data_IF_855951066961
#
_entry.id   IF_855951066961
#
_cell.length_a   1.000
_cell.length_b   1.000
_cell.length_c   1.000
_cell.angle_alpha   90.00
_cell.angle_beta   90.00
_cell.angle_gamma   90.00
#
_symmetry.space_group_name_H-M   'P 1'
#
loop_
_entity.id
_entity.type
_entity.pdbx_description
1 polymer ?
#
# COMPACT_ATOMS: atom_id res chain seq x y z
N UNK A 1 0.78 30.33 -46.07
CA UNK A 1 0.11 30.78 -44.73
C UNK A 1 -0.69 29.86 -43.91
N UNK A 2 -0.76 29.21 -43.12
CA UNK A 2 -1.50 28.02 -42.16
C UNK A 2 -1.27 27.02 -43.34
N UNK A 3 -1.19 25.85 -42.47
CA UNK A 3 -1.58 25.18 -40.83
C UNK A 3 -0.40 24.02 -40.76
N UNK A 4 0.44 23.86 -39.50
CA UNK A 4 1.09 22.53 -39.53
C UNK A 4 -0.23 21.96 -37.86
N UNK A 5 -0.71 20.87 -37.79
CA UNK A 5 -0.94 19.98 -37.01
C UNK A 5 -1.32 19.13 -37.48
N UNK A 6 -0.79 17.45 -37.24
CA UNK A 6 -0.43 16.77 -35.90
C UNK A 6 -0.11 15.50 -36.11
N UNK A 7 0.49 15.29 -35.34
CA UNK A 7 1.83 14.43 -35.21
C UNK A 7 1.76 13.33 -33.94
N UNK A 8 1.02 13.78 -32.97
CA UNK A 8 1.28 13.53 -31.67
C UNK A 8 0.59 12.98 -30.90
N UNK A 9 -0.94 12.00 -31.74
CA UNK A 9 -1.85 10.97 -30.99
C UNK A 9 -1.30 9.30 -31.39
N UNK A 10 -0.31 9.32 -32.00
CA UNK A 10 0.24 8.09 -32.50
C UNK A 10 0.76 7.14 -31.55
N UNK A 11 1.53 7.99 -30.57
CA UNK A 11 2.74 7.58 -29.81
C UNK A 11 2.39 7.06 -28.47
N UNK A 12 0.84 7.48 -28.19
CA UNK A 12 0.86 7.15 -26.78
C UNK A 12 0.14 6.13 -26.46
N UNK A 13 -0.66 4.91 -27.63
CA UNK A 13 -1.27 4.08 -28.01
C UNK A 13 -0.30 2.57 -27.50
N UNK A 14 0.67 2.67 -28.11
CA UNK A 14 2.22 1.29 -28.07
C UNK A 14 2.78 1.27 -26.70
N UNK A 15 2.64 2.00 -25.79
CA UNK A 15 3.56 1.54 -24.21
C UNK A 15 2.85 1.14 -23.25
N UNK A 16 1.08 1.05 -23.21
CA UNK A 16 0.62 0.13 -22.69
C UNK A 16 0.31 -1.37 -22.87
N UNK A 17 0.86 -2.38 -23.55
CA UNK A 17 0.25 -3.64 -24.48
C UNK A 17 1.70 -4.17 -23.96
N UNK A 18 3.03 -3.58 -23.39
CA UNK A 18 4.38 -5.05 -23.41
C UNK A 18 4.88 -5.32 -22.04
N UNK A 19 3.77 -4.89 -21.65
CA UNK A 19 4.23 -5.12 -19.43
C UNK A 19 3.13 -6.35 -19.19
N UNK A 20 2.51 -7.43 -20.01
CA UNK A 20 2.20 -8.34 -19.50
C UNK A 20 2.58 -9.25 -19.79
N UNK A 21 3.05 -9.99 -20.61
CA UNK A 21 3.93 -11.47 -20.33
C UNK A 21 5.31 -11.53 -20.29
N UNK A 22 5.52 -11.89 -18.98
CA UNK A 22 6.86 -12.52 -18.53
C UNK A 22 7.11 -12.65 -16.89
N UNK A 23 6.16 -13.24 -16.24
CA UNK A 23 6.81 -13.40 -14.69
C UNK A 23 5.72 -14.96 -14.38
N UNK A 24 5.99 -15.82 -14.97
CA UNK A 24 5.84 -17.35 -14.13
C UNK A 24 7.03 -18.38 -14.85
N UNK A 25 7.84 -18.77 -13.87
CA UNK A 25 8.39 -19.96 -13.82
C UNK A 25 9.47 -19.90 -12.34
N UNK A 26 9.59 -20.89 -11.33
CA UNK A 26 10.35 -21.52 -11.08
C UNK A 26 10.45 -21.52 -9.11
N UNK A 27 9.60 -21.98 -8.54
CA UNK A 27 9.80 -22.29 -7.53
C UNK A 27 9.14 -24.00 -6.97
N UNK A 28 10.08 -24.81 -7.21
CA UNK A 28 9.87 -26.05 -6.65
C UNK A 28 9.53 -26.58 -5.11
N UNK A 29 8.28 -27.14 -5.29
CA UNK A 29 7.68 -28.10 -3.68
C UNK A 29 8.85 -28.55 -3.52
N UNK A 30 9.17 -28.73 -1.37
CA UNK A 30 9.75 -30.15 -1.09
C UNK A 30 8.94 -30.05 0.01
N UNK A 31 8.14 -31.26 -0.46
CA UNK A 31 7.28 -31.89 0.88
C UNK A 31 7.64 -32.34 2.21
N UNK A 32 7.18 -32.33 3.25
CA UNK A 32 7.29 -33.33 4.17
C UNK A 32 8.16 -33.19 5.32
N UNK A 33 7.11 -32.86 6.36
CA UNK A 33 7.22 -33.01 7.82
C UNK A 33 6.20 -32.78 8.63
N UNK A 34 5.46 -34.11 8.76
CA UNK A 34 4.05 -34.43 9.85
C UNK A 34 4.52 -34.48 11.13
N UNK A 35 4.26 -33.52 11.70
CA UNK A 35 4.19 -34.01 13.64
C UNK A 35 2.90 -33.64 13.87
N UNK A 36 3.05 -35.15 14.68
CA UNK A 36 1.71 -34.51 15.26
C UNK A 36 2.15 -34.73 16.83
N UNK A 37 1.17 -33.75 17.61
CA UNK A 37 1.31 -33.26 19.32
C UNK A 37 -0.08 -33.53 19.51
N UNK A 38 -0.39 -34.59 20.17
CA UNK A 38 -1.19 -34.44 21.54
C UNK A 38 -1.26 -34.36 22.59
N UNK A 39 -1.86 -32.88 22.71
CA UNK A 39 -2.22 -33.00 24.22
C UNK A 39 -3.27 -33.06 24.93
N UNK A 40 -3.25 -33.71 26.05
CA UNK A 40 -4.43 -34.19 26.91
C UNK A 40 -5.12 -33.44 27.38
N UNK A 41 -6.44 -33.37 28.04
CA UNK A 41 -7.27 -32.43 28.23
C UNK A 41 -7.24 -32.62 29.83
N UNK A 42 -6.83 -31.33 30.64
CA UNK A 42 -6.64 -30.82 31.72
C UNK A 42 -7.60 -30.14 32.32
N UNK A 43 -8.51 -30.36 32.57
CA UNK A 43 -9.97 -30.31 33.33
C UNK A 43 -9.34 -29.50 34.92
N UNK A 44 -9.57 -27.93 35.48
CA UNK A 44 -9.47 -27.79 36.30
C UNK A 44 -10.93 -26.72 36.71
N UNK A 45 -11.56 -26.98 37.76
CA UNK A 45 -13.20 -26.21 37.99
C UNK A 45 -12.09 -25.90 39.25
N UNK A 46 -12.58 -24.45 39.49
CA UNK A 46 -12.69 -23.88 40.61
C UNK A 46 -13.29 -22.42 40.54
N UNK A 47 -15.14 -22.61 41.79
CA UNK A 47 -15.68 -21.74 41.58
C UNK A 47 -15.22 -20.52 41.92
N UNK A 48 -16.00 -19.95 40.92
CA UNK A 48 -16.34 -18.05 42.07
C UNK A 48 -17.71 -17.41 40.78
N UNK A 49 -18.65 -17.82 41.83
CA UNK A 49 -20.23 -17.19 41.00
C UNK A 49 -19.70 -15.58 40.96
N UNK A 50 -19.13 -14.58 40.17
CA UNK A 50 -19.30 -13.01 39.99
C UNK A 50 -20.35 -13.57 38.63
N UNK A 51 -21.61 -12.87 38.40
CA UNK A 51 -22.41 -12.55 37.27
C UNK A 51 -22.05 -11.67 36.47
N UNK A 52 -20.85 -11.53 35.76
CA UNK A 52 -20.61 -10.70 35.33
C UNK A 52 -21.62 -10.40 33.34
N UNK A 53 -22.43 -9.65 33.75
CA UNK A 53 -23.25 -9.16 33.06
C UNK A 53 -22.03 -8.62 31.54
N UNK A 54 -21.92 -9.64 30.69
CA UNK A 54 -21.38 -9.27 28.89
C UNK A 54 -22.48 -8.45 28.86
N UNK A 55 -22.11 -7.48 28.58
CA UNK A 55 -22.88 -6.34 27.83
C UNK A 55 -22.69 -7.15 26.46
N UNK A 56 -23.20 -7.56 25.52
CA UNK A 56 -23.07 -8.07 24.12
C UNK A 56 -22.41 -6.73 23.30
N UNK A 57 -21.33 -6.61 22.63
CA UNK A 57 -20.73 -5.90 21.55
C UNK A 57 -22.31 -5.30 20.92
N UNK A 58 -22.30 -3.70 20.76
CA UNK A 58 -23.40 -3.49 20.25
C UNK A 58 -23.74 -3.97 18.68
N UNK A 59 -24.87 -4.22 18.21
CA UNK A 59 -25.01 -4.87 17.14
C UNK A 59 -24.61 -4.54 15.82
N UNK A 60 -24.04 -4.68 14.90
CA UNK A 60 -23.37 -4.12 13.54
C UNK A 60 -24.89 -3.76 12.99
N UNK A 61 -24.93 -2.44 12.70
CA UNK A 61 -26.29 -1.52 12.03
C UNK A 61 -25.91 -1.61 10.68
N UNK A 62 -27.32 -1.71 9.52
CA UNK A 62 -26.84 -1.48 8.41
C UNK A 62 -26.53 0.13 8.01
N UNK A 63 -25.88 0.38 7.24
CA UNK A 63 -25.81 2.21 7.15
C UNK A 63 -26.36 1.98 6.05
N UNK A 64 -27.87 3.19 6.21
CA UNK A 64 -28.41 3.52 4.78
C UNK A 64 -27.82 4.57 4.12
N UNK A 65 -26.75 5.51 4.19
CA UNK A 65 -25.71 5.72 2.99
C UNK A 65 -25.15 5.02 2.06
N UNK A 66 -25.26 3.54 2.17
CA UNK A 66 -24.31 2.54 1.78
C UNK A 66 -23.06 2.46 1.73
N UNK A 67 -22.50 1.19 1.34
CA UNK A 67 -21.04 0.50 1.25
C UNK A 67 -20.56 0.79 0.52
N UNK A 68 -19.30 0.75 0.03
CA UNK A 68 -18.35 0.84 -0.88
C UNK A 68 -16.80 -0.07 -0.63
N UNK A 69 -16.78 -0.65 -1.13
CA UNK A 69 -15.04 -1.67 -1.44
C UNK A 69 -14.35 -2.11 -3.04
N UNK A 70 -13.05 -2.11 -2.54
CA UNK A 70 -12.81 -2.32 -3.81
C UNK A 70 -11.59 -3.83 -4.09
N UNK A 71 -11.00 -3.98 -5.14
CA UNK A 71 -9.46 -4.62 -4.77
C UNK A 71 -8.66 -3.77 -5.03
N UNK A 72 -7.54 -4.10 -4.05
CA UNK A 72 -5.50 -3.59 -3.85
C UNK A 72 -5.17 -4.53 -4.80
N UNK A 73 -5.89 -4.74 -6.40
CA UNK A 73 -5.16 -5.67 -7.47
C UNK A 73 -4.43 -4.73 -8.29
N UNK A 74 -3.58 -3.98 -8.00
CA UNK A 74 -2.53 -3.32 -8.78
C UNK A 74 -1.04 -3.11 -7.45
N UNK A 75 -0.10 -3.80 -8.58
CA UNK A 75 1.12 -3.98 -7.74
C UNK A 75 1.03 -4.88 -6.36
N UNK A 76 2.37 -4.47 -5.64
CA UNK A 76 2.89 -5.26 -4.60
C UNK A 76 2.58 -4.05 -3.09
N UNK A 77 2.09 -4.17 -2.11
CA UNK A 77 2.62 -3.31 -0.86
C UNK A 77 2.61 -1.94 -1.09
N UNK A 78 3.51 -1.66 -1.56
CA UNK A 78 3.85 -0.07 -1.14
C UNK A 78 2.65 0.73 -3.06
N UNK A 79 2.09 0.02 -3.87
CA UNK A 79 0.81 0.54 -4.81
C UNK A 79 -0.07 0.65 -4.10
N UNK A 80 -0.61 -1.04 -3.33
CA UNK A 80 -1.57 -0.76 -2.62
C UNK A 80 -2.04 0.73 -1.51
N UNK A 81 -0.79 0.29 -0.60
CA UNK A 81 -0.71 1.40 0.43
C UNK A 81 -1.10 3.35 -0.29
N UNK A 82 -0.43 3.18 -1.54
CA UNK A 82 -1.00 4.67 -2.20
C UNK A 82 -2.59 4.54 -2.23
N UNK A 83 -3.06 3.25 -3.32
CA UNK A 83 -4.39 3.47 -3.60
C UNK A 83 -5.31 3.57 -2.28
N UNK A 84 -4.84 2.63 -1.16
CA UNK A 84 -5.51 2.95 0.14
C UNK A 84 -5.78 4.27 0.42
N UNK A 85 -4.64 5.07 0.72
CA UNK A 85 -5.20 6.67 0.53
C UNK A 85 -6.04 7.15 -0.15
N UNK A 86 -6.12 6.93 -1.42
CA UNK A 86 -6.68 7.50 -2.19
C UNK A 86 -8.70 7.33 -2.12
N UNK A 87 -8.43 5.53 -1.95
CA UNK A 87 -10.29 4.89 -1.88
C UNK A 87 -10.74 5.67 -1.00
N UNK A 88 -9.99 5.50 0.77
CA UNK A 88 -9.70 6.42 2.03
C UNK A 88 -10.79 7.89 1.19
N UNK A 89 -9.84 8.62 0.66
CA UNK A 89 -10.51 9.93 -0.06
C UNK A 89 -11.91 9.76 -0.33
N UNK A 90 -11.99 8.91 -1.65
CA UNK A 90 -13.42 8.71 -2.17
C UNK A 90 -14.28 8.36 -1.39
N UNK A 91 -14.50 7.31 -0.31
CA UNK A 91 -15.35 6.69 -0.08
C UNK A 91 -15.61 7.65 1.39
N UNK A 92 -15.27 8.42 1.47
CA UNK A 92 -15.23 10.11 2.36
C UNK A 92 -15.92 10.86 1.78
N UNK A 93 -15.36 10.93 0.38
CA UNK A 93 -16.74 11.89 -0.52
C UNK A 93 -17.47 11.34 -0.81
N UNK A 94 -18.18 9.85 -1.04
CA UNK A 94 -19.04 9.35 -1.16
C UNK A 94 -20.51 9.22 -0.29
N UNK A 95 -19.73 9.85 0.80
CA UNK A 95 -20.03 9.52 2.29
C UNK A 95 -20.94 8.30 2.09
N UNK A 96 -20.33 7.37 1.90
CA UNK A 96 -20.65 5.99 2.14
C UNK A 96 -19.40 4.98 2.96
N UNK A 97 -19.82 3.75 3.76
CA UNK A 97 -19.43 3.29 4.97
C UNK A 97 -17.92 2.84 3.78
N UNK A 98 -16.70 2.76 4.70
CA UNK A 98 -15.75 1.94 3.47
C UNK A 98 -15.62 0.69 4.14
N UNK A 99 -15.86 -0.48 3.30
CA UNK A 99 -15.50 -1.87 3.91
C UNK A 99 -13.92 -1.95 3.21
N UNK A 100 -13.03 -2.04 4.48
CA UNK A 100 -11.62 -1.52 4.41
C UNK A 100 -11.07 -2.76 3.89
N UNK A 101 -10.88 -3.40 2.06
CA UNK A 101 -10.43 -5.02 2.14
C UNK A 101 -9.37 -5.21 3.04
N UNK A 102 -8.36 -6.48 2.72
CA UNK A 102 -7.18 -7.10 3.33
C UNK A 102 -6.76 -6.61 2.08
N UNK A 103 -5.12 -6.21 2.26
CA UNK A 103 -4.12 -6.64 1.46
C UNK A 103 -3.83 -7.55 0.51
N UNK A 104 -3.59 -7.38 -0.72
CA UNK A 104 -3.33 -8.32 -1.44
C UNK A 104 -1.78 -8.84 -1.30
N UNK A 105 -1.73 -10.42 -1.37
CA UNK A 105 -0.05 -10.84 -1.34
C UNK A 105 -0.11 -11.76 -1.59
N UNK A 106 0.49 -12.83 -1.83
CA UNK A 106 0.06 -14.30 -2.41
C UNK A 106 -1.28 -15.17 -1.58
N UNK A 107 -1.83 -14.75 -0.33
CA UNK A 107 -3.32 -14.22 0.26
C UNK A 107 -3.61 -12.86 0.32
N UNK A 108 -4.76 -13.87 0.82
CA UNK A 108 -5.38 -11.99 1.42
C UNK A 108 -4.98 -11.91 2.88
N UNK A 109 -4.36 -10.90 3.53
CA UNK A 109 -3.82 -10.12 4.59
C UNK A 109 -4.84 -9.03 5.36
N UNK A 110 -5.88 -9.62 6.08
CA UNK A 110 -6.42 -8.61 6.89
C UNK A 110 -5.78 -7.15 7.27
N UNK A 111 -6.20 -5.94 6.84
CA UNK A 111 -6.22 -4.89 7.12
C UNK A 111 -5.50 -4.66 8.81
N UNK A 112 -6.16 -5.58 9.48
CA UNK A 112 -6.03 -5.24 11.24
C UNK A 112 -4.67 -6.23 11.55
N UNK A 113 -3.96 -7.03 10.67
CA UNK A 113 -2.73 -7.49 10.92
C UNK A 113 -1.53 -6.57 10.58
N UNK A 114 -1.95 -5.71 9.84
CA UNK A 114 -0.52 -4.73 9.80
C UNK A 114 -0.70 -3.20 10.54
N UNK A 115 -2.27 -2.61 10.32
CA UNK A 115 -2.63 -1.22 11.20
C UNK A 115 -3.96 -1.72 11.97
N UNK A 116 -3.49 -0.68 12.96
CA UNK A 116 -4.93 -0.43 13.67
C UNK A 116 -6.15 -0.29 13.42
N UNK A 117 -6.97 -0.82 13.72
CA UNK A 117 -8.40 0.21 13.11
C UNK A 117 -8.85 1.42 13.67
N UNK A 118 -8.67 1.45 14.92
CA UNK A 118 -9.52 2.44 15.65
C UNK A 118 -8.93 3.71 15.22
N UNK A 119 -7.75 3.87 14.96
CA UNK A 119 -7.14 5.39 14.66
C UNK A 119 -8.06 5.71 13.15
N UNK A 120 -7.88 4.77 12.19
CA UNK A 120 -8.62 5.18 11.18
C UNK A 120 -9.88 5.95 11.32
N UNK A 121 -10.67 5.47 12.25
CA UNK A 121 -12.24 6.05 12.66
C UNK A 121 -11.55 7.36 12.62
N UNK A 122 -10.94 8.44 13.79
CA UNK A 122 -10.49 9.53 13.70
C UNK A 122 -10.53 10.21 12.35
N UNK A 123 -10.16 9.78 11.45
CA UNK A 123 -10.15 10.24 9.70
C UNK A 123 -11.43 10.44 9.20
N UNK A 124 -12.02 8.72 9.33
CA UNK A 124 -13.57 8.48 8.46
C UNK A 124 -14.39 7.68 10.14
N UNK A 125 -15.32 8.55 10.54
CA UNK A 125 -15.92 7.50 11.25
C UNK A 125 -17.01 5.97 10.71
N UNK A 126 -17.28 6.31 9.29
CA UNK A 126 -18.01 5.21 8.70
C UNK A 126 -16.79 4.22 7.72
N UNK A 127 -16.37 3.32 9.11
CA UNK A 127 -15.53 2.29 8.22
C UNK A 127 -15.19 0.52 9.05
N UNK A 128 -15.60 -0.17 8.28
CA UNK A 128 -15.67 -1.71 8.15
C UNK A 128 -14.57 -2.57 7.46
N UNK A 129 -14.15 -3.71 8.44
CA UNK A 129 -13.64 -4.38 7.47
C UNK A 129 -14.31 -5.22 6.42
N UNK A 130 -13.57 -5.57 5.87
CA UNK A 130 -14.04 -7.02 4.77
C UNK A 130 -14.72 -7.96 5.59
N UNK A 131 -13.75 -8.84 6.55
CA UNK A 131 -14.08 -9.57 6.89
C UNK A 131 -15.57 -9.46 7.87
N UNK A 132 -15.53 -8.57 8.67
CA UNK A 132 -16.84 -7.83 9.41
C UNK A 132 -18.03 -8.18 8.69
N UNK A 133 -17.39 -7.07 7.68
CA UNK A 133 -18.57 -7.01 6.70
C UNK A 133 -19.41 -8.32 6.28
N UNK A 134 -18.33 -9.34 5.60
CA UNK A 134 -17.94 -10.34 4.81
C UNK A 134 -19.33 -11.45 6.20
N UNK A 135 -18.81 -11.58 7.11
CA UNK A 135 -19.18 -12.62 8.08
C UNK A 135 -20.97 -11.79 9.17
N UNK A 136 -20.78 -10.63 8.68
CA UNK A 136 -21.85 -10.03 10.15
C UNK A 136 -23.68 -9.42 8.80
N UNK A 137 -22.49 -8.64 8.12
CA UNK A 137 -23.61 -7.68 7.06
C UNK A 137 -24.26 -8.55 5.92
N UNK A 138 -23.05 -8.93 5.19
CA UNK A 138 -23.59 -9.58 4.07
C UNK A 138 -24.25 -10.52 3.73
N UNK A 139 -24.72 -11.75 4.64
CA UNK A 139 -25.63 -12.83 4.77
C UNK A 139 -27.05 -12.33 4.37
N UNK A 140 -26.92 -11.01 5.58
CA UNK A 140 -28.34 -10.55 5.47
C UNK A 140 -29.29 -9.38 4.26
N UNK A 141 -27.86 -8.48 4.34
CA UNK A 141 -28.02 -7.52 3.17
C UNK A 141 -27.19 -7.48 2.01
N UNK A 142 -26.26 -8.43 1.61
CA UNK A 142 -25.61 -8.35 0.14
C UNK A 142 -25.32 -10.24 -0.19
N UNK A 143 -26.53 -10.76 -0.32
CA UNK A 143 -26.71 -12.15 -0.40
C UNK A 143 -26.33 -12.47 -1.99
N UNK A 144 -26.02 -12.99 -2.43
CA UNK A 144 -25.02 -13.41 -4.18
C UNK A 144 -25.68 -13.34 -5.41
N UNK A 145 -27.21 -13.25 -4.69
CA UNK A 145 -27.98 -12.68 -6.10
C UNK A 145 -28.07 -11.16 -6.35
N UNK A 146 -27.52 -10.75 -5.61
CA UNK A 146 -27.45 -9.09 -5.46
C UNK A 146 -26.04 -8.49 -5.43
N UNK A 147 -25.03 -9.39 -5.44
CA UNK A 147 -23.64 -9.07 -5.25
C UNK A 147 -23.81 -8.38 -7.22
N UNK A 148 -23.31 -7.43 -7.06
CA UNK A 148 -22.98 -6.32 -8.08
C UNK A 148 -21.31 -5.76 -8.14
N UNK A 149 -20.67 -5.97 -9.10
CA UNK A 149 -19.52 -5.49 -9.32
C UNK A 149 -19.61 -4.07 -10.47
N UNK A 150 -18.37 -3.16 -10.00
CA UNK A 150 -18.05 -2.10 -10.89
C UNK A 150 -16.62 -1.80 -11.42
N UNK A 151 -16.46 -1.82 -12.82
CA UNK A 151 -15.40 -1.34 -13.40
C UNK A 151 -15.52 -0.15 -14.65
N UNK A 152 -14.40 0.51 -13.96
CA UNK A 152 -13.93 1.71 -15.25
C UNK A 152 -13.84 1.26 -16.84
N UNK A 153 -14.35 1.21 -17.95
CA UNK A 153 -14.67 1.22 -19.14
C UNK A 153 -15.47 1.84 -19.67
N UNK A 154 -15.20 2.37 -21.02
CA UNK A 154 -15.55 3.06 -21.77
C UNK A 154 -17.36 2.37 -22.09
N UNK A 155 -18.39 3.22 -22.19
CA UNK A 155 -19.65 2.79 -21.62
C UNK A 155 -19.87 1.73 -23.34
N UNK A 156 -19.07 2.51 -24.29
CA UNK A 156 -19.30 1.93 -25.68
C UNK A 156 -18.69 0.62 -25.95
N UNK A 157 -17.86 0.77 -25.23
CA UNK A 157 -16.57 -0.81 -25.33
C UNK A 157 -17.22 -1.72 -25.20
N UNK A 158 -16.84 -2.93 -26.04
CA UNK A 158 -17.25 -4.34 -26.01
C UNK A 158 -16.52 -5.49 -24.94
N UNK A 159 -15.59 -4.54 -24.04
CA UNK A 159 -14.90 -4.62 -22.81
C UNK A 159 -16.20 -5.60 -21.74
N UNK A 160 -15.49 -6.71 -21.20
CA UNK A 160 -16.36 -6.99 -19.96
C UNK A 160 -15.64 -6.47 -18.98
N UNK A 161 -16.56 -6.26 -17.58
CA UNK A 161 -15.74 -5.81 -16.55
C UNK A 161 -14.69 -7.19 -15.75
N UNK A 162 -15.60 -8.71 -16.03
CA UNK A 162 -15.01 -9.63 -16.16
C UNK A 162 -14.04 -9.20 -14.45
N UNK A 163 -14.47 -9.11 -13.40
CA UNK A 163 -14.61 -8.64 -12.14
C UNK A 163 -13.59 -9.89 -11.29
N UNK A 164 -13.36 -11.01 -12.00
CA UNK A 164 -12.59 -12.04 -10.79
C UNK A 164 -11.32 -12.35 -12.00
N UNK A 165 -11.13 -12.03 -13.46
CA UNK A 165 -10.55 -12.35 -14.70
C UNK A 165 -8.80 -12.21 -13.84
N UNK A 166 -8.34 -13.66 -13.72
CA UNK A 166 -6.48 -13.50 -13.73
C UNK A 166 -6.18 -12.86 -12.13
N UNK A 167 -5.03 -13.04 -11.94
CA UNK A 167 -4.59 -13.19 -10.95
C UNK A 167 -3.80 -11.27 -10.68
N UNK A 168 -4.02 -10.63 -9.45
CA UNK A 168 -5.05 -11.24 -8.07
C UNK A 168 -6.36 -10.66 -8.14
N UNK A 169 -7.63 -10.50 -9.32
CA UNK A 169 -8.64 -10.41 -9.17
C UNK A 169 -9.76 -11.52 -9.05
N UNK A 170 -9.29 -12.95 -9.45
CA UNK A 170 -10.04 -13.79 -8.83
C UNK A 170 -10.11 -14.22 -7.32
N UNK A 171 -8.52 -14.68 -7.11
CA UNK A 171 -8.41 -14.90 -5.69
C UNK A 171 -8.64 -14.60 -4.77
N UNK A 172 -8.52 -13.01 -4.84
CA UNK A 172 -9.08 -11.37 -4.33
C UNK A 172 -10.27 -11.69 -3.45
N UNK A 173 -11.33 -12.00 -4.85
CA UNK A 173 -12.62 -12.03 -4.63
C UNK A 173 -13.21 -13.59 -4.27
N UNK A 174 -12.67 -14.58 -4.29
CA UNK A 174 -12.76 -15.99 -4.21
C UNK A 174 -12.51 -16.58 -2.43
N UNK A 175 -11.54 -15.44 -1.92
CA UNK A 175 -11.10 -15.45 -0.41
C UNK A 175 -12.33 -15.25 0.60
N UNK A 176 -13.54 -14.34 -0.16
CA UNK A 176 -14.43 -14.42 0.59
C UNK A 176 -15.97 -15.27 -0.04
N UNK A 177 -15.39 -15.62 -0.98
CA UNK A 177 -16.58 -16.83 -1.70
C UNK A 177 -17.86 -15.43 -2.27
N UNK A 178 -17.29 -14.06 -2.64
CA UNK A 178 -17.82 -13.10 -3.54
C UNK A 178 -17.84 -13.90 -5.02
N UNK A 179 -19.05 -13.97 -5.64
CA UNK A 179 -19.33 -13.97 -7.01
C UNK A 179 -20.17 -12.66 -7.64
N UNK A 180 -20.30 -12.51 -8.46
CA UNK A 180 -21.19 -11.25 -9.06
C UNK A 180 -22.19 -11.30 -10.01
N UNK A 181 -23.43 -11.43 -9.56
CA UNK A 181 -24.56 -12.12 -10.40
C UNK A 181 -24.49 -11.04 -11.74
N UNK A 182 -24.51 -9.50 -11.19
CA UNK A 182 -23.86 -8.90 -12.19
C UNK A 182 -22.73 -7.68 -12.50
N UNK A 183 -22.48 -6.99 -13.55
CA UNK A 183 -21.64 -6.30 -13.52
C UNK A 183 -21.77 -5.04 -14.21
N UNK A 184 -21.69 -4.25 -13.87
CA UNK A 184 -21.75 -2.48 -14.36
C UNK A 184 -20.48 -2.03 -14.78
N UNK A 185 -20.74 -1.43 -15.97
CA UNK A 185 -19.75 -0.29 -16.18
C UNK A 185 -19.41 1.07 -16.07
N UNK A 186 -19.13 1.75 -15.37
CA UNK A 186 -19.23 3.00 -15.14
C UNK A 186 -17.80 4.35 -16.24
N UNK A 187 -18.39 5.51 -16.82
CA UNK A 187 -16.89 6.49 -16.75
C UNK A 187 -17.28 7.70 -16.48
N UNK A 188 -17.05 7.80 -15.33
CA UNK A 188 -17.78 8.73 -14.14
C UNK A 188 -15.97 8.84 -13.64
N UNK A 189 -15.76 9.99 -12.99
CA UNK A 189 -14.07 10.54 -11.67
C UNK A 189 -14.56 9.68 -10.57
N UNK A 190 -13.41 9.11 -10.54
CA UNK A 190 -13.04 8.46 -9.22
C UNK A 190 -12.26 8.87 -8.01
N UNK A 191 -11.90 9.84 -8.66
CA UNK A 191 -10.50 10.65 -7.77
C UNK A 191 -10.50 11.47 -6.83
N UNK A 192 -10.74 11.14 -5.60
CA UNK A 192 -10.73 12.07 -4.72
C UNK A 192 -9.75 13.13 -4.25
N UNK A 193 -10.12 14.24 -3.85
CA UNK A 193 -8.49 15.10 -3.48
C UNK A 193 -9.68 15.83 -2.01
N UNK A 194 -8.84 15.50 -1.27
CA UNK A 194 -9.15 16.33 0.52
C UNK A 194 -8.87 17.57 0.28
N UNK A 195 -7.85 18.29 -0.50
CA UNK A 195 -7.89 19.37 -0.56
C UNK A 195 -8.83 20.32 -1.42
N UNK A 196 -9.60 19.61 -1.82
CA UNK A 196 -10.50 20.48 -3.15
C UNK A 196 -12.20 19.96 -2.95
N UNK A 197 -12.38 20.74 -1.85
CA UNK A 197 -14.36 20.70 -1.70
C UNK A 197 -15.01 20.63 -2.85
N UNK A 198 -14.78 21.18 -3.50
CA UNK A 198 -15.62 21.56 -4.82
C UNK A 198 -15.26 19.63 -5.98
N UNK A 199 -14.30 19.54 -5.53
CA UNK A 199 -14.06 18.07 -6.30
C UNK A 199 -14.46 16.98 -5.56
N UNK A 200 -14.71 17.08 -4.64
CA UNK A 200 -15.49 16.23 -3.59
C UNK A 200 -16.66 16.14 -3.43
N UNK A 201 -17.23 17.55 -3.52
CA UNK A 201 -18.99 17.68 -3.77
C UNK A 201 -19.59 16.94 -5.30
N UNK A 202 -19.02 17.27 -6.08
CA UNK A 202 -18.79 16.44 -7.80
C UNK A 202 -18.48 15.39 -7.77
N UNK A 203 -17.89 14.66 -6.79
CA UNK A 203 -17.99 13.38 -7.12
C UNK A 203 -19.08 12.96 -6.46
N UNK A 204 -19.08 13.23 -5.65
CA UNK A 204 -20.57 12.88 -4.94
C UNK A 204 -21.87 12.80 -5.43
N UNK A 205 -21.83 14.27 -6.17
CA UNK A 205 -23.21 13.88 -6.70
C UNK A 205 -23.23 13.42 -7.90
N UNK A 206 -22.31 13.19 -8.52
CA UNK A 206 -21.83 12.47 -9.78
C UNK A 206 -22.05 10.87 -9.27
N UNK A 207 -21.64 10.58 -8.80
CA UNK A 207 -21.77 8.89 -8.13
C UNK A 207 -23.22 8.73 -7.32
N UNK A 208 -23.67 9.34 -6.51
CA UNK A 208 -25.31 9.56 -6.61
C UNK A 208 -26.46 9.96 -7.37
N UNK A 209 -25.90 10.48 -8.60
CA UNK A 209 -27.15 10.20 -9.55
C UNK A 209 -26.42 8.99 -10.03
N UNK A 210 -25.70 8.46 -10.78
CA UNK A 210 -25.33 6.80 -11.23
C UNK A 210 -25.61 6.22 -10.50
N UNK A 211 -25.27 5.85 -9.24
CA UNK A 211 -25.38 4.82 -8.49
C UNK A 211 -26.14 5.04 -7.04
N UNK A 212 -27.76 5.57 -7.12
CA UNK A 212 -28.10 6.15 -5.83
C UNK A 212 -28.32 4.68 -4.90
N UNK A 213 -27.87 4.87 -3.75
CA UNK A 213 -27.80 4.24 -2.52
C UNK A 213 -28.99 2.99 -2.65
N UNK A 214 -30.34 3.26 -2.97
CA UNK A 214 -31.46 2.86 -2.90
C UNK A 214 -31.14 1.16 -3.85
N UNK A 215 -30.66 1.53 -5.14
CA UNK A 215 -30.33 0.38 -6.30
C UNK A 215 -28.94 0.18 -5.58
N UNK A 216 -27.81 0.43 -5.70
CA UNK A 216 -26.81 0.38 -5.39
C UNK A 216 -26.05 0.69 -4.08
N UNK A 217 -26.86 -0.26 -3.28
CA UNK A 217 -26.29 -0.04 -1.73
C UNK A 217 -24.56 -0.42 -1.39
N UNK A 218 -24.37 -1.68 -2.09
CA UNK A 218 -22.78 -1.61 -2.00
C UNK A 218 -22.10 -1.36 -3.28
N UNK A 219 -21.32 -0.68 -3.33
CA UNK A 219 -20.07 -0.78 -4.44
C UNK A 219 -19.18 -1.47 -4.51
N UNK A 220 -19.22 -2.65 -5.18
CA UNK A 220 -18.25 -2.97 -5.27
C UNK A 220 -16.93 -3.54 -6.03
N UNK A 221 -16.01 -2.52 -6.16
CA UNK A 221 -15.27 -1.94 -7.50
C UNK A 221 -14.05 -3.03 -7.63
N UNK A 222 -14.02 -2.88 -9.09
CA UNK A 222 -12.92 -4.06 -9.87
C UNK A 222 -11.24 -3.61 -9.05
N UNK A 223 -11.08 -2.40 -9.34
CA UNK A 223 -10.15 -1.91 -8.30
C UNK A 223 -9.80 -0.62 -7.56
N UNK A 224 -9.03 -0.15 -6.66
CA UNK A 224 -9.17 0.97 -6.28
C UNK A 224 -9.12 2.12 -7.23
N UNK A 225 -10.64 2.83 -6.95
CA UNK A 225 -10.46 4.38 -7.12
C UNK A 225 -9.88 5.11 -6.41
N UNK A 226 -8.42 5.50 -7.05
CA UNK A 226 -7.70 6.14 -6.83
C UNK A 226 -6.74 6.30 -7.77
N UNK A 227 -5.94 7.47 -7.58
CA UNK A 227 -4.50 7.32 -9.09
C UNK A 227 -3.07 6.47 -8.26
N UNK A 228 -2.16 6.34 -9.22
CA UNK A 228 -0.99 6.25 -8.84
C UNK A 228 0.04 6.81 -9.53
N UNK A 229 1.12 7.50 -9.06
CA UNK A 229 0.53 7.62 -7.56
C UNK A 229 0.41 8.51 -6.62
N UNK A 230 0.16 8.54 -5.57
CA UNK A 230 -0.92 9.74 -4.31
C UNK A 230 -0.80 10.82 -4.84
N UNK A 231 -2.35 11.69 -4.81
CA UNK A 231 -2.15 13.04 -5.09
C UNK A 231 -1.34 13.43 -3.43
N UNK A 232 -0.78 14.24 -3.37
CA UNK A 232 0.29 15.10 -2.37
C UNK A 232 -0.43 15.51 -1.26
N UNK A 233 -1.68 15.82 -1.57
CA UNK A 233 -2.94 16.07 -0.36
C UNK A 233 -3.54 15.39 0.27
N UNK A 234 -3.59 13.88 -0.37
CA UNK A 234 -4.20 12.91 0.42
C UNK A 234 -2.82 11.62 1.03
N UNK A 235 -2.15 12.57 1.20
CA UNK A 235 -0.52 12.03 1.54
C UNK A 235 -1.05 12.40 3.12
N UNK A 236 -1.72 12.94 3.73
CA UNK A 236 -1.77 12.90 5.24
C UNK A 236 -2.95 12.63 6.08
N UNK A 237 -3.43 11.09 5.01
CA UNK A 237 -4.14 10.13 5.43
C UNK A 237 -3.48 9.36 6.08
N UNK A 238 -2.18 9.28 5.78
CA UNK A 238 -1.13 8.26 6.46
C UNK A 238 -0.91 8.57 7.77
N UNK A 239 -0.63 9.68 8.39
CA UNK A 239 -1.06 10.01 9.81
C UNK A 239 -1.78 9.10 10.65
N UNK A 240 -3.00 7.82 10.06
CA UNK A 240 -3.60 7.70 10.80
C UNK A 240 -3.24 6.30 10.32
N UNK A 241 -2.87 5.68 9.93
CA UNK A 241 -2.04 4.18 9.67
C UNK A 241 -1.15 4.02 10.86
N UNK A 242 -1.74 3.67 12.04
CA UNK A 242 -0.42 3.32 13.61
C UNK A 242 -0.31 1.61 13.03
N UNK A 243 0.89 1.38 13.11
CA UNK A 243 1.43 -0.05 12.93
C UNK A 243 0.57 -0.69 13.84
N UNK A 244 0.03 -2.35 13.30
CA UNK A 244 -0.37 -3.35 14.61
C UNK A 244 0.72 -3.53 15.77
N UNK A 245 -0.11 -3.60 16.91
CA UNK A 245 1.33 -3.49 18.28
C UNK A 245 2.15 -4.31 18.06
N UNK A 246 1.68 -5.69 17.91
CA UNK A 246 2.51 -6.99 17.67
C UNK A 246 3.47 -7.29 17.14
N UNK A 247 3.30 -6.32 15.52
CA UNK A 247 3.89 -6.47 14.44
C UNK A 247 5.52 -5.60 14.99
N UNK A 248 4.62 -4.19 15.33
CA UNK A 248 5.66 -3.02 15.83
C UNK A 248 6.54 -3.44 17.21
N UNK A 249 5.72 -4.26 18.04
CA UNK A 249 7.04 -5.03 19.38
C UNK A 249 7.41 -6.02 18.26
N UNK A 250 7.47 -6.47 17.48
CA UNK A 250 8.55 -7.49 16.21
C UNK A 250 9.60 -6.71 16.10
N UNK A 251 9.14 -5.46 15.33
CA UNK A 251 10.11 -4.61 14.58
C UNK A 251 11.25 -3.86 16.09
N UNK A 252 10.00 -3.48 16.86
CA UNK A 252 10.95 -3.24 18.07
C UNK A 252 11.94 -3.87 19.08
N UNK A 253 11.82 -5.30 19.01
CA UNK A 253 12.66 -6.48 19.70
C UNK A 253 13.88 -6.40 18.88
N UNK A 254 13.95 -6.04 16.78
CA UNK A 254 15.09 -6.03 16.39
C UNK A 254 15.95 -4.59 16.29
N UNK A 255 14.99 -3.43 16.70
CA UNK A 255 15.93 -2.06 16.94
C UNK A 255 16.40 -2.51 17.84
N UNK A 256 15.86 -2.78 18.92
CA UNK A 256 16.62 -2.64 20.86
C UNK A 256 18.08 -3.73 20.72
N UNK A 257 17.72 -5.05 19.66
CA UNK A 257 18.70 -5.71 19.61
C UNK A 257 20.59 -5.49 18.96
N UNK A 258 19.79 -4.71 17.90
CA UNK A 258 20.56 -3.95 16.47
C UNK A 258 21.29 -2.72 16.95
N UNK A 259 20.65 -1.66 17.34
CA UNK A 259 20.96 -0.56 18.23
C UNK A 259 20.93 -0.03 19.64
N UNK A 260 20.46 -1.42 20.66
CA UNK A 260 20.83 -1.09 22.06
C UNK A 260 20.10 0.74 22.60
N UNK A 261 19.19 0.99 21.92
CA UNK A 261 18.80 2.13 21.97
C UNK A 261 19.69 3.76 21.32
N UNK A 262 20.77 3.13 20.45
CA UNK A 262 21.56 4.44 19.69
C UNK A 262 20.47 4.72 18.31
N UNK A 263 20.85 6.32 17.82
CA UNK A 263 20.46 6.17 16.71
C UNK A 263 21.30 5.44 15.87
N UNK A 264 20.68 5.31 14.65
CA UNK A 264 21.02 5.01 13.01
C UNK A 264 20.07 6.27 11.91
N UNK A 265 20.88 5.37 11.14
CA UNK A 265 20.29 5.81 9.52
C UNK A 265 20.24 4.79 9.10
N UNK A 266 18.41 4.85 8.40
CA UNK A 266 17.86 3.99 7.58
C UNK A 266 18.48 4.45 6.86
N UNK A 267 18.85 2.96 5.46
CA UNK A 267 18.86 3.09 3.76
C UNK A 267 17.60 2.21 3.19
N UNK A 268 16.84 2.68 2.38
CA UNK A 268 16.10 1.61 1.29
C UNK A 268 16.65 1.48 0.17
N UNK A 269 17.40 0.76 -0.52
CA UNK A 269 17.71 -0.09 -1.81
C UNK A 269 17.14 -0.57 -2.07
N UNK A 270 16.46 -0.19 -3.97
CA UNK A 270 15.72 -0.97 -4.53
C UNK A 270 16.71 -1.64 -5.84
N UNK A 271 17.37 -2.71 -5.69
CA UNK A 271 18.24 -2.99 -6.81
C UNK A 271 18.07 -4.50 -7.18
N UNK A 272 16.69 -4.91 -6.96
CA UNK A 272 16.27 -6.08 -7.74
C UNK A 272 16.11 -5.82 -9.23
N UNK A 273 16.60 -6.95 -10.20
CA UNK A 273 16.58 -7.27 -11.34
C UNK A 273 15.58 -6.01 -12.44
N UNK A 274 14.42 -6.96 -11.93
CA UNK A 274 12.96 -5.74 -11.86
C UNK A 274 13.01 -4.56 -11.97
N UNK A 275 13.66 -3.77 -10.84
CA UNK A 275 14.09 -2.48 -10.65
C UNK A 275 15.00 -2.00 -11.57
N UNK A 276 15.77 -2.35 -11.98
CA UNK A 276 16.87 -2.20 -12.75
C UNK A 276 16.82 -1.86 -14.23
N UNK A 277 15.90 -3.14 -14.79
CA UNK A 277 15.18 -2.74 -16.22
C UNK A 277 14.17 -1.67 -15.89
N UNK A 278 13.51 -1.48 -15.03
CA UNK A 278 12.67 -0.36 -15.22
C UNK A 278 13.12 1.07 -14.89
N UNK A 279 14.51 0.97 -14.27
CA UNK A 279 15.34 2.35 -14.46
C UNK A 279 16.35 2.52 -15.56
N UNK A 280 16.41 1.47 -16.59
CA UNK A 280 17.00 1.68 -17.53
C UNK A 280 16.01 2.60 -18.77
N UNK A 281 15.04 3.04 -18.91
CA UNK A 281 14.03 4.01 -20.02
C UNK A 281 13.48 5.14 -18.86
N UNK A 282 14.30 5.83 -17.70
CA UNK A 282 13.95 6.92 -16.72
C UNK A 282 14.54 8.23 -17.26
N UNK A 283 15.03 7.75 -17.57
CA UNK A 283 15.90 9.29 -19.00
C UNK A 283 14.96 10.00 -19.76
N UNK A 284 14.71 11.38 -19.32
CA UNK A 284 14.25 12.23 -20.17
C UNK A 284 12.57 11.81 -19.71
N UNK A 285 12.17 10.90 -18.38
CA UNK A 285 11.15 11.10 -17.74
C UNK A 285 10.38 11.93 -16.97
N UNK A 286 9.74 12.95 -16.99
CA UNK A 286 8.95 13.98 -15.84
C UNK A 286 8.78 13.56 -14.46
N UNK A 287 7.79 12.06 -14.39
CA UNK A 287 7.67 11.48 -13.65
C UNK A 287 7.74 9.87 -14.21
N UNK A 288 7.93 9.26 -13.21
CA UNK A 288 7.78 8.17 -12.97
C UNK A 288 7.14 7.35 -11.59
N UNK A 289 6.75 6.52 -11.74
CA UNK A 289 6.19 6.07 -10.48
C UNK A 289 6.00 7.13 -9.32
N UNK A 290 6.51 6.60 -8.20
CA UNK A 290 6.61 7.35 -6.68
C UNK A 290 7.28 8.64 -6.61
N UNK A 291 8.16 9.11 -8.03
CA UNK A 291 8.98 10.24 -8.16
C UNK A 291 8.26 11.35 -7.77
N UNK A 292 7.12 11.68 -7.56
CA UNK A 292 6.41 12.76 -7.08
C UNK A 292 6.76 12.80 -5.76
N UNK A 293 7.22 12.59 -4.95
CA UNK A 293 7.75 12.82 -3.34
C UNK A 293 8.91 13.22 -3.20
N UNK A 294 9.56 12.82 -4.30
CA UNK A 294 11.40 13.56 -4.30
C UNK A 294 11.39 15.07 -4.98
N UNK A 295 10.39 15.15 -6.23
CA UNK A 295 10.25 15.88 -7.19
C UNK A 295 9.00 16.87 -7.09
N UNK A 296 9.10 18.15 -7.39
CA UNK A 296 7.98 19.00 -7.69
C UNK A 296 7.79 18.42 -9.14
N UNK A 297 6.13 18.05 -9.47
CA UNK A 297 5.14 17.85 -10.90
C UNK A 297 6.09 19.02 -11.68
N UNK A 298 6.55 18.67 -12.72
CA UNK A 298 6.57 19.68 -14.07
C UNK A 298 8.03 20.41 -13.95
N UNK A 299 8.93 19.54 -13.06
CA UNK A 299 10.56 20.19 -12.82
C UNK A 299 11.19 19.38 -13.81
N UNK A 300 12.80 19.29 -13.46
CA UNK A 300 13.69 18.47 -13.68
C UNK A 300 13.75 17.26 -14.20
N UNK A 301 13.68 15.76 -15.30
CA UNK A 301 13.44 15.00 -15.39
C UNK A 301 14.23 13.95 -14.54
N UNK A 302 13.08 13.25 -14.20
CA UNK A 302 13.81 11.96 -13.41
C UNK A 302 15.41 11.35 -13.90
N UNK A 303 16.16 11.56 -12.77
CA UNK A 303 17.55 10.39 -13.09
C UNK A 303 17.74 9.27 -13.00
N UNK A 304 18.66 8.85 -13.88
CA UNK A 304 19.04 7.17 -13.61
C UNK A 304 18.84 7.21 -12.40
N UNK A 305 20.18 8.45 -11.74
CA UNK A 305 20.63 7.81 -10.03
C UNK A 305 19.77 8.08 -9.10
N UNK A 306 18.64 8.62 -9.46
CA UNK A 306 17.42 8.79 -8.36
C UNK A 306 16.70 7.56 -8.43
N UNK A 307 16.22 7.10 -9.46
CA UNK A 307 16.18 5.49 -9.88
C UNK A 307 16.29 4.76 -9.09
N UNK A 308 17.96 4.36 -9.97
CA UNK A 308 19.16 3.58 -9.42
C UNK A 308 20.36 3.65 -8.53
N UNK A 309 20.71 4.13 -7.99
CA UNK A 309 21.82 5.15 -7.45
C UNK A 309 22.81 3.82 -8.12
N UNK A 310 24.35 4.24 -8.21
CA UNK A 310 25.36 3.43 -8.31
C UNK A 310 25.95 2.95 -6.69
N UNK A 311 26.36 1.77 -6.70
CA UNK A 311 26.94 1.33 -5.45
C UNK A 311 27.89 2.44 -4.90
N UNK A 312 29.25 3.15 -5.35
CA UNK A 312 29.80 4.69 -5.03
C UNK A 312 29.36 5.42 -4.64
N UNK A 313 27.62 6.12 -4.86
CA UNK A 313 27.29 6.88 -4.63
C UNK A 313 26.24 6.64 -3.25
N UNK A 314 25.84 5.02 -3.37
CA UNK A 314 25.41 4.08 -1.85
C UNK A 314 26.29 4.64 -0.59
N UNK A 315 27.62 4.47 -1.05
CA UNK A 315 28.52 4.17 -0.31
C UNK A 315 28.63 6.07 0.30
N UNK A 316 29.25 6.54 -0.45
CA UNK A 316 29.40 8.52 -0.27
C UNK A 316 28.49 8.83 0.79
N UNK A 317 27.20 8.45 -0.25
CA UNK A 317 25.96 9.38 0.44
C UNK A 317 25.19 8.27 2.03
N UNK A 318 25.98 7.07 1.96
CA UNK A 318 25.38 6.56 3.25
C UNK A 318 26.97 7.32 4.42
N UNK A 319 27.51 7.54 4.19
CA UNK A 319 29.19 8.09 4.77
C UNK A 319 28.88 9.34 5.13
N UNK A 320 27.56 10.14 4.26
CA UNK A 320 27.37 11.81 4.47
C UNK A 320 26.57 11.48 5.97
N UNK A 321 25.39 10.70 5.29
CA UNK A 321 24.40 11.05 6.32
C UNK A 321 25.00 10.19 7.86
N UNK A 322 25.67 9.57 8.06
CA UNK A 322 26.28 8.88 9.10
C UNK A 322 27.17 10.15 9.75
N UNK A 323 28.06 10.64 9.07
CA UNK A 323 28.45 11.87 9.92
C UNK A 323 27.73 12.69 10.23
N UNK A 324 27.10 13.46 9.49
CA UNK A 324 25.79 14.60 9.42
C UNK A 324 25.13 14.28 10.99
N UNK A 325 24.37 13.18 10.71
CA UNK A 325 23.54 12.79 11.76
C UNK A 325 24.39 11.97 13.50
N UNK A 326 25.54 11.89 13.38
CA UNK A 326 26.77 11.23 14.34
C UNK A 326 26.32 10.08 14.69
N UNK A 327 26.11 8.88 14.13
CA UNK A 327 25.17 7.67 14.04
C UNK A 327 26.41 6.85 14.18
N UNK A 328 26.11 5.72 15.00
CA UNK A 328 26.84 4.48 15.13
C UNK A 328 26.55 3.29 14.43
N UNK A 329 25.35 3.52 13.78
CA UNK A 329 24.28 2.67 13.55
C UNK A 329 23.81 2.77 11.68
N UNK A 330 24.21 1.79 10.89
CA UNK A 330 23.29 1.54 9.37
C UNK A 330 22.50 0.55 9.51
N UNK A 331 20.92 0.86 9.13
CA UNK A 331 20.10 -0.10 8.72
C UNK A 331 20.22 0.07 6.80
N UNK A 332 19.99 -1.55 6.98
CA UNK A 332 19.74 -1.60 5.27
C UNK A 332 18.47 -2.66 4.79
N UNK A 333 17.60 -1.96 4.74
CA UNK A 333 16.13 -2.29 3.85
C UNK A 333 16.68 -2.91 2.71
N UNK A 334 16.50 -3.98 1.77
CA UNK A 334 16.66 -4.08 0.30
C UNK A 334 16.00 -5.18 0.06
N UNK A 335 15.59 -5.00 -1.77
CA UNK A 335 14.98 -6.08 -2.36
C UNK A 335 15.88 -7.26 -3.04
N UNK A 336 17.13 -6.76 -3.12
CA UNK A 336 18.08 -7.99 -3.39
C UNK A 336 19.51 -6.97 -2.76
N UNK A 337 20.20 -6.60 -3.59
CA UNK A 337 21.49 -6.27 -3.27
C UNK A 337 21.34 -5.30 -2.13
N UNK A 338 22.32 -5.83 -0.80
CA UNK A 338 22.30 -4.54 0.19
C UNK A 338 23.88 -3.64 0.41
N UNK A 339 24.77 -4.56 -0.20
CA UNK A 339 26.21 -3.36 -0.19
C UNK A 339 26.65 -3.61 1.17
N UNK A 340 26.31 -4.62 2.19
CA UNK A 340 26.59 -4.60 3.12
C UNK A 340 28.02 -4.82 3.59
N UNK A 341 28.50 -5.72 2.89
CA UNK A 341 30.36 -6.00 2.43
C UNK A 341 30.76 -4.43 2.27
N UNK A 342 30.50 -3.37 1.63
CA UNK A 342 31.30 -2.49 1.05
C UNK A 342 31.02 -1.19 2.01
N UNK A 343 29.87 -1.57 2.53
CA UNK A 343 29.93 -0.58 3.60
C UNK A 343 30.41 -0.71 4.77
N UNK A 344 30.38 -1.81 5.47
CA UNK A 344 31.25 -2.42 6.18
C UNK A 344 33.04 -2.09 6.05
N UNK A 345 33.54 -2.13 5.18
CA UNK A 345 34.90 -1.99 4.82
C UNK A 345 34.94 -0.56 4.79
N UNK A 346 33.89 0.19 4.53
CA UNK A 346 34.21 1.84 4.50
C UNK A 346 34.26 2.59 5.65
N UNK A 347 33.33 1.80 6.81
CA UNK A 347 33.31 2.48 8.39
C UNK A 347 34.40 1.71 9.18
N UNK A 348 35.11 0.29 8.98
CA UNK A 348 35.47 -0.17 9.94
C UNK A 348 35.15 -0.57 10.87
N UNK A 349 35.56 -0.36 12.13
CA UNK A 349 35.15 -0.99 13.22
C UNK A 349 34.08 0.94 14.00
N UNK A 350 34.18 1.77 13.38
CA UNK A 350 33.52 2.80 13.23
C UNK A 350 31.84 3.15 13.89
N UNK A 351 31.11 1.94 12.94
CA UNK A 351 30.17 2.39 12.10
C UNK A 351 29.50 0.86 11.78
N UNK A 352 28.32 0.45 12.72
CA UNK A 352 28.35 -0.85 12.63
C UNK A 352 26.55 -0.98 11.62
N UNK A 353 27.12 -1.95 10.66
CA UNK A 353 26.47 -1.67 9.68
C UNK A 353 25.21 -3.19 9.42
N UNK A 354 24.16 -2.69 9.28
CA UNK A 354 22.68 -3.55 10.04
C UNK A 354 21.95 -4.12 8.84
N UNK A 355 21.45 -5.37 8.24
CA UNK A 355 20.81 -5.87 7.21
C UNK A 355 20.24 -7.66 7.98
N UNK A 356 18.43 -7.32 7.87
CA UNK A 356 17.71 -7.88 8.62
C UNK A 356 17.60 -9.60 7.67
N UNK A 357 16.91 -8.36 6.54
CA UNK A 357 16.34 -9.79 6.11
C UNK A 357 14.85 -10.20 6.14
N UNK A 358 13.98 -9.22 6.73
CA UNK A 358 13.26 -10.23 7.98
C UNK A 358 12.01 -10.48 6.82
N UNK A 359 11.07 -11.84 7.27
CA UNK A 359 10.31 -12.64 6.75
C UNK A 359 8.96 -12.00 6.04
N UNK A 360 8.61 -10.14 7.17
CA UNK A 360 8.19 -9.88 6.47
C UNK A 360 8.40 -8.24 6.17
N UNK A 361 8.46 -7.44 4.84
CA UNK A 361 8.91 -6.41 4.62
C UNK A 361 8.31 -5.21 5.10
N UNK A 362 7.14 -5.73 5.79
CA UNK A 362 6.34 -4.29 7.10
C UNK A 362 7.18 -3.75 7.81
N UNK A 363 8.27 -4.50 8.66
CA UNK A 363 8.89 -4.64 9.50
C UNK A 363 10.82 -4.10 9.16
N UNK A 364 10.79 -4.09 7.64
CA UNK A 364 12.03 -3.15 7.26
C UNK A 364 11.11 -1.87 7.45
N UNK A 365 9.80 -1.82 6.45
CA UNK A 365 9.25 -0.13 6.64
C UNK A 365 9.14 0.65 8.57
N UNK A 366 9.00 -0.39 9.07
CA UNK A 366 9.13 0.23 11.02
C UNK A 366 10.02 0.52 10.76
N UNK A 367 10.87 -0.25 11.13
CA UNK A 367 12.67 0.23 11.32
C UNK A 367 13.02 1.26 10.44
N UNK A 368 13.33 1.54 9.48
CA UNK A 368 12.85 2.76 8.16
C UNK A 368 12.04 3.98 8.92
N UNK A 369 11.15 3.81 8.95
CA UNK A 369 10.23 5.28 9.84
C UNK A 369 10.75 5.44 11.21
N UNK A 370 11.47 4.49 12.07
CA UNK A 370 11.77 4.91 12.86
C UNK A 370 13.34 5.15 13.49
N UNK A 371 14.25 5.37 12.51
CA UNK A 371 15.39 5.91 11.80
C UNK A 371 15.13 7.08 12.53
N UNK A 372 16.78 7.85 13.00
CA UNK A 372 17.15 9.16 13.07
C UNK A 372 17.13 10.25 11.70
N UNK A 373 17.67 9.39 10.51
CA UNK A 373 17.56 10.29 9.24
C UNK A 373 17.28 8.75 8.41
N UNK A 374 16.91 8.94 7.34
CA UNK A 374 16.42 7.91 6.70
C UNK A 374 16.86 8.34 4.69
N UNK A 375 17.17 7.41 3.94
CA UNK A 375 17.75 7.91 2.58
C UNK A 375 16.59 6.84 1.85
N UNK A 376 15.97 6.99 0.73
CA UNK A 376 15.04 6.18 0.37
C UNK A 376 15.35 6.63 -0.96
N UNK A 377 14.63 5.33 -1.78
CA UNK A 377 14.63 5.48 -3.44
C UNK A 377 13.21 6.52 -4.00
N UNK A 378 13.67 7.39 -4.39
CA UNK A 378 12.69 8.54 -5.24
C UNK A 378 11.71 7.84 -5.93
N UNK A 379 11.69 6.31 -7.00
CA UNK A 379 10.68 6.14 -7.78
C UNK A 379 10.10 4.86 -6.96
N UNK A 380 10.38 4.05 -5.68
CA UNK A 380 9.71 3.21 -5.12
C UNK A 380 8.73 3.99 -4.41
N UNK A 381 7.46 3.53 -4.48
CA UNK A 381 6.55 3.44 -3.97
C UNK A 381 6.45 2.62 -2.26
N UNK A 382 7.72 1.34 -2.07
CA UNK A 382 8.02 1.05 -0.60
C UNK A 382 8.53 2.35 0.48
N UNK A 383 9.50 2.76 -0.52
CA UNK A 383 10.21 4.27 0.26
C UNK A 383 9.14 5.26 0.37
N UNK A 384 7.88 5.64 -0.75
CA UNK A 384 6.80 6.47 -0.46
C UNK A 384 6.07 6.15 1.09
N UNK A 385 6.11 5.08 1.30
CA UNK A 385 5.43 4.96 2.86
C UNK A 385 6.22 5.39 3.36
N UNK A 386 7.64 4.64 3.97
CA UNK A 386 8.34 5.40 4.72
C UNK A 386 8.22 6.47 5.00
N UNK A 387 8.54 7.72 3.86
CA UNK A 387 8.60 9.04 3.73
C UNK A 387 7.28 9.92 3.61
N UNK A 388 6.15 9.21 3.82
CA UNK A 388 5.18 9.93 4.25
C UNK A 388 4.87 9.66 6.12
N UNK A 389 5.59 8.45 6.30
CA UNK A 389 4.94 8.14 7.92
C UNK A 389 5.92 9.47 8.47
N UNK A 390 7.84 9.10 7.91
CA UNK A 390 8.67 10.33 8.52
C UNK A 390 7.93 11.83 8.53
N UNK A 391 7.24 12.16 7.00
CA UNK A 391 6.73 13.43 7.39
C UNK A 391 5.78 13.98 8.38
N UNK A 392 4.70 12.79 8.32
CA UNK A 392 3.27 12.72 9.76
C UNK A 392 3.76 13.43 10.88
N UNK A 393 5.26 12.33 10.94
CA UNK A 393 5.87 12.61 12.50
C UNK A 393 7.28 13.43 12.52
N UNK A 394 7.64 14.55 11.45
CA UNK A 394 8.37 15.36 11.54
C UNK A 394 9.88 14.76 11.54
N UNK A 395 10.37 13.80 10.75
CA UNK A 395 11.17 12.95 11.17
C UNK A 395 12.14 13.48 9.77
N UNK A 396 13.38 12.83 9.68
CA UNK A 396 14.19 13.94 8.76
C UNK A 396 14.23 12.69 7.26
N UNK A 397 14.35 13.30 5.91
CA UNK A 397 14.43 12.44 5.11
C UNK A 397 14.90 13.02 3.36
N UNK A 398 15.85 12.03 3.25
CA UNK A 398 16.15 12.25 1.89
C UNK A 398 16.31 10.84 0.81
N UNK A 399 16.46 11.57 -0.50
CA UNK A 399 16.70 10.28 -1.59
C UNK A 399 18.07 10.67 -2.03
N UNK A 400 18.39 9.35 -2.73
CA UNK A 400 19.21 9.15 -3.48
C UNK A 400 19.42 10.00 -4.57
N UNK A 401 21.23 10.55 -4.80
CA UNK A 401 20.92 11.48 -6.34
C UNK A 401 20.45 13.02 -5.47
N UNK A 402 19.96 13.29 -4.06
CA UNK A 402 19.35 14.23 -3.78
C UNK A 402 20.00 14.89 -3.41
N UNK A 403 20.79 14.70 -2.16
CA UNK A 403 22.00 14.62 -1.19
C UNK A 403 21.82 15.11 0.08
N UNK A 404 22.57 14.65 1.11
CA UNK A 404 22.26 14.54 2.47
C UNK A 404 21.71 15.51 3.43
#
# INVERSE_FOLDING_TARGET
>A
MRLLLSLSSLVLSLTLSLCEDHLDSDFQSNEGLVVTDEREDGVFSAGGAGLEVSQAAPKLEWDPNGYFTFCPCMGRFGNQAEHYLGSLAFGKALNRTIILPPFRTYINIPFTDWFQFEPMLEFYPRLITMETFMEELAPMYWPESERRGYCWLYLNSDAQCEMKRGNPFGPFWDGFGINFAEEHKFEIFSHADLSNTQDMEKIKEHWDRSFPVKDHPVLALKGAPAPFPMRASNRVIQNYFKWNEGLFAEAKHHMDHLFNGEPYVGIHLRTGIDWERSCETVEGMRQMMASPQCHKVGQEPVTKAMCYPTKEMVLEETRAAVEKYKTKHVFIATDKFSYQKELKEMFGDEVKVHHLDPHMPQIDLIILGQSEFFIGNCVSSFTSFVKRERDGNGKPSTFWSIGV
#
